data_IF_497923653049
#
_entry.id   IF_497923653049
#
_cell.length_a   1.000
_cell.length_b   1.000
_cell.length_c   1.000
_cell.angle_alpha   90.00
_cell.angle_beta   90.00
_cell.angle_gamma   90.00
#
_symmetry.space_group_name_H-M   'P 1'
#
loop_
_entity.id
_entity.type
_entity.pdbx_description
1 polymer ?
#
# COMPACT_ATOMS: atom_id res chain seq x y z
N UNK A 1 -27.51 -32.30 0.88
CA UNK A 1 -26.10 -32.41 -0.38
C UNK A 1 -25.75 -31.19 -0.83
N UNK A 2 -26.23 -30.09 -1.20
CA UNK A 2 -25.45 -28.25 -1.00
C UNK A 2 -24.33 -28.58 -0.29
N UNK A 3 -24.66 -29.09 1.12
CA UNK A 3 -23.73 -28.56 2.27
C UNK A 3 -22.09 -29.05 2.22
N UNK A 4 -22.04 -30.15 1.49
CA UNK A 4 -21.06 -31.06 1.47
C UNK A 4 -20.43 -30.41 0.47
N UNK A 5 -21.04 -30.38 -0.54
CA UNK A 5 -20.26 -29.27 -1.94
C UNK A 5 -19.70 -28.31 -1.89
N UNK A 6 -20.65 -27.24 -1.05
CA UNK A 6 -19.32 -26.23 -0.28
C UNK A 6 -18.41 -26.24 0.41
N UNK A 7 -17.98 -26.84 1.60
CA UNK A 7 -17.58 -27.56 2.43
C UNK A 7 -15.90 -27.99 1.81
N UNK A 8 -16.38 -29.07 0.48
CA UNK A 8 -15.40 -29.46 -0.69
C UNK A 8 -15.13 -28.45 -1.35
N UNK A 9 -15.73 -27.66 -2.04
CA UNK A 9 -15.20 -26.59 -3.11
C UNK A 9 -14.52 -25.56 -2.15
N UNK A 10 -14.83 -25.25 -1.13
CA UNK A 10 -14.15 -24.46 0.08
C UNK A 10 -13.12 -24.81 0.30
N UNK A 11 -12.49 -26.06 1.10
CA UNK A 11 -11.16 -27.09 1.70
C UNK A 11 -10.35 -27.12 -0.34
N UNK A 12 -11.00 -27.40 -1.44
CA UNK A 12 -9.98 -27.32 -2.03
C UNK A 12 -9.68 -26.56 -2.85
N UNK A 13 -10.56 -24.60 -2.64
CA UNK A 13 -9.90 -23.42 -3.02
C UNK A 13 -8.95 -23.09 -1.91
N UNK A 14 -9.24 -23.05 -0.39
CA UNK A 14 -8.16 -22.79 0.43
C UNK A 14 -7.30 -23.54 1.20
N UNK A 15 -7.32 -25.11 0.72
CA UNK A 15 -6.11 -25.65 1.20
C UNK A 15 -5.30 -27.02 0.18
N UNK A 16 -6.04 -26.54 -1.09
CA UNK A 16 -5.36 -27.55 -1.89
C UNK A 16 -4.87 -26.78 -3.26
N UNK A 17 -3.16 -27.02 -3.83
CA UNK A 17 -2.81 -27.86 -3.22
C UNK A 17 -1.58 -27.14 -2.26
N UNK A 18 -1.64 -25.72 -1.95
CA UNK A 18 -1.01 -24.94 -1.85
C UNK A 18 -0.34 -25.62 -0.03
N UNK A 19 -0.29 -25.69 0.85
CA UNK A 19 -0.11 -25.91 1.98
C UNK A 19 -0.24 -24.81 2.68
N UNK A 20 1.06 -24.74 3.63
CA UNK A 20 0.21 -23.08 4.21
C UNK A 20 0.19 -22.10 3.08
N UNK A 21 -0.65 -21.62 2.72
CA UNK A 21 -0.69 -19.94 1.93
C UNK A 21 0.17 -18.99 3.11
N UNK A 22 0.88 -18.24 2.65
CA UNK A 22 1.31 -17.02 3.06
C UNK A 22 0.35 -16.32 3.90
N UNK A 23 1.30 -15.88 5.55
CA UNK A 23 0.21 -15.34 6.60
C UNK A 23 -0.13 -14.10 6.10
N UNK A 24 -1.25 -14.05 6.10
CA UNK A 24 -1.60 -12.46 5.70
C UNK A 24 -1.62 -11.86 7.18
N UNK A 25 -1.36 -10.23 7.17
CA UNK A 25 -1.96 -9.46 8.74
C UNK A 25 -2.76 -9.38 8.58
N UNK A 26 -3.65 -9.46 9.82
CA UNK A 26 -5.34 -9.63 10.23
C UNK A 26 -5.29 -7.93 10.26
N UNK A 27 -6.32 -7.43 9.42
CA UNK A 27 -7.19 -6.39 9.29
C UNK A 27 -8.37 -6.57 8.82
N UNK A 28 -9.38 -5.66 9.65
CA UNK A 28 -10.84 -5.58 9.31
C UNK A 28 -10.95 -5.00 7.98
N UNK A 29 -12.00 -4.63 7.53
CA UNK A 29 -12.32 -4.28 6.01
C UNK A 29 -12.23 -3.16 5.72
N UNK A 30 -11.98 -1.99 7.02
CA UNK A 30 -12.04 -0.72 6.79
C UNK A 30 -10.22 -0.71 7.02
N UNK A 31 -9.33 -1.81 7.17
CA UNK A 31 -8.14 -1.18 7.05
C UNK A 31 -7.57 -1.39 8.71
N UNK A 32 -8.45 -1.60 9.95
CA UNK A 32 -8.26 -1.28 11.01
C UNK A 32 -7.25 -2.33 11.46
N UNK A 33 -6.61 -2.31 12.84
CA UNK A 33 -6.08 -3.81 13.13
C UNK A 33 -5.73 -4.11 14.60
N UNK A 34 -5.62 -5.22 15.51
CA UNK A 34 -5.49 -5.23 16.74
C UNK A 34 -4.62 -4.28 17.21
N UNK A 35 -3.99 -3.46 16.86
CA UNK A 35 -3.29 -2.53 17.69
C UNK A 35 -3.59 -0.59 16.98
N UNK A 36 -4.22 -0.62 18.23
CA UNK A 36 -5.20 0.85 18.29
C UNK A 36 -4.38 2.33 17.28
N UNK A 37 -4.47 2.39 16.23
CA UNK A 37 -4.46 3.54 15.34
C UNK A 37 -3.65 3.16 14.37
N UNK A 38 -3.39 1.60 14.00
CA UNK A 38 -2.54 1.21 13.19
C UNK A 38 -3.35 0.53 12.27
N UNK A 39 -3.27 1.54 11.10
CA UNK A 39 -4.32 0.48 9.78
C UNK A 39 -3.33 -0.06 8.68
N UNK A 40 -3.99 -1.43 8.10
CA UNK A 40 -3.14 -2.09 6.88
C UNK A 40 -3.93 -2.04 6.02
N UNK A 41 -3.23 -1.25 4.62
CA UNK A 41 -4.37 -1.30 3.36
C UNK A 41 -3.39 -1.98 1.91
N UNK A 42 -4.12 -2.01 0.94
CA UNK A 42 -3.53 -2.19 -0.66
C UNK A 42 -3.24 -3.65 -0.56
N UNK A 43 -2.31 -4.15 -1.53
CA UNK A 43 -1.92 -5.15 -1.69
C UNK A 43 -1.76 -6.69 -0.60
N UNK A 44 -1.16 -5.88 0.37
CA UNK A 44 -0.66 -6.27 1.17
C UNK A 44 -2.07 -7.38 2.22
N UNK A 45 -3.21 -6.99 2.75
CA UNK A 45 -4.88 -7.59 2.93
C UNK A 45 -4.60 -8.53 1.77
N UNK A 46 -4.14 -8.67 0.68
CA UNK A 46 -4.07 -10.43 -0.25
C UNK A 46 -5.32 -10.16 -1.57
N UNK A 47 -5.20 -8.96 -1.34
CA UNK A 47 -6.23 -8.30 -3.07
C UNK A 47 -5.08 -7.57 -3.80
N UNK A 48 -4.32 -7.86 -4.60
CA UNK A 48 -3.81 -7.70 -5.69
C UNK A 48 -4.19 -6.91 -7.16
N UNK A 49 -5.14 -5.70 -6.03
CA UNK A 49 -5.80 -5.68 -7.55
C UNK A 49 -5.99 -3.56 -7.16
N UNK A 50 -5.59 -2.82 -8.33
CA UNK A 50 -4.89 -1.88 -8.21
C UNK A 50 -6.05 -0.51 -7.65
N UNK A 51 -7.46 -1.02 -8.19
CA UNK A 51 -8.70 -0.43 -7.69
C UNK A 51 -9.01 -0.51 -6.58
N UNK A 52 -8.83 -1.96 -5.63
CA UNK A 52 -9.14 -1.93 -4.30
C UNK A 52 -8.23 -1.27 -3.71
N UNK A 53 -6.22 -1.11 -4.50
CA UNK A 53 -5.60 -0.91 -3.43
C UNK A 53 -5.85 0.82 -3.79
N UNK A 54 -6.13 1.31 -4.36
CA UNK A 54 -6.85 2.64 -3.94
C UNK A 54 -7.55 2.80 -3.46
N UNK A 55 -8.56 1.99 -3.40
CA UNK A 55 -10.16 2.29 -2.22
C UNK A 55 -10.21 1.90 -0.69
N UNK A 56 -8.79 0.76 -0.92
CA UNK A 56 -8.81 0.82 0.78
C UNK A 56 -7.84 2.02 1.68
N UNK A 57 -6.92 2.52 0.51
CA UNK A 57 -6.04 3.68 1.12
C UNK A 57 -6.92 4.66 1.17
N UNK A 58 -7.96 4.99 0.45
CA UNK A 58 -9.17 6.37 1.34
C UNK A 58 -9.49 5.84 2.30
N UNK A 59 -10.45 4.80 1.59
CA UNK A 59 -11.29 4.56 3.38
C UNK A 59 -10.59 4.33 4.93
N UNK A 60 -9.24 4.21 4.60
CA UNK A 60 -8.52 4.19 5.95
C UNK A 60 -8.65 5.68 6.37
N UNK A 61 -8.39 6.17 5.45
CA UNK A 61 -8.09 7.72 6.48
C UNK A 61 -9.86 8.38 6.55
N UNK A 62 -11.05 8.04 5.76
CA UNK A 62 -12.09 8.04 5.98
C UNK A 62 -12.36 7.45 6.93
N UNK A 63 -12.05 6.84 7.65
CA UNK A 63 -12.41 5.82 9.01
C UNK A 63 -11.54 6.64 9.91
N UNK A 64 -10.37 6.87 9.70
CA UNK A 64 -9.67 7.64 10.92
C UNK A 64 -10.37 8.73 11.24
N UNK A 65 -11.21 9.56 9.95
CA UNK A 65 -11.27 10.90 10.19
C UNK A 65 -12.54 10.86 10.93
N UNK A 66 -13.55 10.06 10.72
CA UNK A 66 -14.58 9.47 11.43
C UNK A 66 -14.68 9.28 12.75
N UNK A 67 -13.79 8.82 13.60
CA UNK A 67 -13.57 8.03 14.51
C UNK A 67 -13.00 9.26 15.89
N UNK A 68 -14.50 9.03 16.43
CA UNK A 68 -14.86 10.22 17.44
C UNK A 68 -13.74 10.15 18.75
N UNK A 69 -12.24 9.33 18.61
CA UNK A 69 -11.13 9.11 19.01
C UNK A 69 -10.11 10.08 18.74
N UNK A 70 -10.16 10.55 17.30
CA UNK A 70 -8.98 10.79 16.24
C UNK A 70 -9.65 12.34 16.61
N UNK A 71 -11.07 12.78 16.69
CA UNK A 71 -11.42 13.91 16.45
C UNK A 71 -11.27 14.97 17.56
N UNK A 72 -11.29 14.04 18.98
CA UNK A 72 -10.99 14.73 19.84
C UNK A 72 -9.42 14.57 20.36
N UNK A 73 -8.28 14.68 19.38
CA UNK A 73 -7.62 14.65 19.43
C UNK A 73 -6.90 15.99 19.95
N UNK A 74 -5.48 16.30 20.78
CA UNK A 74 -5.08 17.29 21.21
C UNK A 74 -4.04 17.58 19.75
N UNK A 75 -4.03 18.42 19.33
CA UNK A 75 -2.83 19.36 18.84
C UNK A 75 -1.08 19.18 19.38
N UNK A 76 -0.08 18.77 19.48
CA UNK A 76 0.71 18.51 20.10
C UNK A 76 1.81 18.31 19.35
N UNK A 77 2.66 19.50 19.72
CA UNK A 77 4.27 19.90 18.66
C UNK A 77 5.14 18.59 18.64
N UNK A 78 5.29 18.45 17.45
CA UNK A 78 6.25 17.22 16.75
C UNK A 78 5.13 15.89 16.62
N UNK A 79 3.90 15.58 16.77
CA UNK A 79 3.10 14.73 16.33
C UNK A 79 1.99 14.95 15.18
N UNK A 80 2.69 14.28 14.32
CA UNK A 80 1.61 14.40 13.36
C UNK A 80 -0.10 13.82 13.71
N UNK A 81 -0.94 14.15 12.62
CA UNK A 81 -1.96 13.00 12.19
C UNK A 81 -1.71 11.93 11.81
N UNK A 82 -1.22 12.04 11.07
CA UNK A 82 -1.20 10.28 10.45
C UNK A 82 0.21 10.11 9.74
N UNK A 83 1.51 9.14 9.53
CA UNK A 83 2.23 8.66 8.99
C UNK A 83 1.58 7.51 8.07
N UNK A 84 2.06 7.65 6.83
CA UNK A 84 1.65 7.09 5.77
C UNK A 84 3.03 5.95 5.41
N UNK A 85 3.38 4.60 5.57
CA UNK A 85 4.30 4.10 5.22
C UNK A 85 3.80 3.21 3.90
N UNK A 86 4.81 3.73 2.65
CA UNK A 86 4.47 2.64 1.21
C UNK A 86 4.17 4.36 0.44
N UNK A 87 4.78 4.40 -1.02
CA UNK A 87 4.59 5.42 -1.60
C UNK A 87 4.26 4.86 -2.66
N UNK A 88 3.45 3.56 -2.64
CA UNK A 88 2.80 2.72 -3.40
C UNK A 88 0.52 3.57 -3.82
N UNK A 89 0.18 2.73 -4.67
CA UNK A 89 -1.62 3.19 -4.93
C UNK A 89 -2.40 3.10 -3.28
N UNK A 90 -2.07 2.37 -3.06
CA UNK A 90 -2.45 2.73 -1.62
C UNK A 90 -2.22 3.87 -0.86
N UNK A 91 -0.81 3.97 -0.52
CA UNK A 91 -0.69 5.02 0.50
C UNK A 91 -0.34 6.07 -0.01
N UNK A 92 -0.29 6.25 -1.48
CA UNK A 92 -0.98 7.43 -2.52
C UNK A 92 -1.97 7.60 -2.24
N UNK A 93 -3.37 6.97 -2.53
CA UNK A 93 -5.06 7.63 -2.12
C UNK A 93 -4.94 7.61 -0.57
N UNK A 94 -4.35 7.11 0.06
CA UNK A 94 -4.59 7.11 1.40
C UNK A 94 -3.67 9.18 1.76
N UNK A 95 -2.59 9.57 1.31
CA UNK A 95 -2.16 10.39 1.21
C UNK A 95 -2.64 11.45 0.81
N UNK A 96 -3.40 11.54 -0.90
CA UNK A 96 -4.18 12.45 -0.80
C UNK A 96 -5.79 12.32 -0.16
N UNK A 97 -6.43 11.32 0.54
CA UNK A 97 -7.37 11.62 1.27
C UNK A 97 -6.86 12.34 2.47
N UNK A 98 -5.86 12.37 3.20
CA UNK A 98 -5.37 13.11 4.37
C UNK A 98 -5.33 14.50 3.99
N UNK A 99 -4.37 14.76 2.53
CA UNK A 99 -4.76 16.46 1.98
C UNK A 99 -6.17 16.86 1.93
N UNK A 100 -6.62 16.32 0.91
CA UNK A 100 -8.32 16.18 1.22
C UNK A 100 -8.77 16.86 2.72
N UNK A 101 -8.79 15.98 3.81
CA UNK A 101 -8.89 16.09 5.24
C UNK A 101 -8.40 17.24 5.91
N UNK A 102 -7.50 17.88 5.36
CA UNK A 102 -6.59 18.99 6.07
C UNK A 102 -5.71 18.32 6.96
N UNK A 103 -5.35 17.45 6.65
CA UNK A 103 -4.18 16.29 8.16
C UNK A 103 -2.91 16.63 7.61
N UNK A 104 -1.90 17.19 9.13
CA UNK A 104 -0.62 16.78 8.96
C UNK A 104 -0.17 15.66 8.72
N UNK A 105 0.42 15.69 7.68
CA UNK A 105 0.64 14.40 7.65
C UNK A 105 2.09 14.20 6.68
N UNK A 106 2.88 12.65 6.80
CA UNK A 106 3.95 12.39 6.43
C UNK A 106 3.55 10.85 5.11
N UNK A 107 4.26 10.81 3.72
CA UNK A 107 4.65 9.75 3.50
C UNK A 107 5.77 8.97 3.24
N UNK A 108 6.12 8.20 3.90
CA UNK A 108 7.28 7.27 3.95
C UNK A 108 7.82 6.16 2.82
N UNK A 109 8.48 6.65 1.80
CA UNK A 109 8.95 5.79 0.85
C UNK A 109 10.44 5.21 0.89
N UNK A 110 10.49 3.52 0.60
CA UNK A 110 11.72 3.29 0.69
C UNK A 110 12.60 3.35 -0.49
N UNK A 111 11.89 4.05 -1.67
CA UNK A 111 13.01 3.64 -3.17
C UNK A 111 12.21 5.06 -4.03
N UNK A 112 11.42 4.47 -4.51
CA UNK A 112 10.76 5.48 -5.31
C UNK A 112 9.31 5.56 -5.41
N UNK A 113 7.90 6.30 -5.63
CA UNK A 113 6.85 6.25 -5.73
C UNK A 113 6.64 5.07 -6.66
N UNK A 114 5.09 4.67 -6.60
CA UNK A 114 5.06 3.15 -7.77
C UNK A 114 5.56 2.87 -8.30
N UNK A 115 7.01 2.17 -7.41
CA UNK A 115 7.85 1.15 -7.50
C UNK A 115 7.27 -0.12 -8.22
N UNK A 116 6.39 -0.83 -7.49
CA UNK A 116 5.80 -1.78 -8.54
C UNK A 116 5.19 -1.91 -9.61
N UNK A 117 4.66 -1.00 -10.04
CA UNK A 117 4.14 -0.68 -11.04
C UNK A 117 5.52 0.14 -12.04
N UNK A 118 6.25 0.73 -11.50
CA UNK A 118 7.36 1.22 -12.53
C UNK A 118 8.54 0.43 -13.18
N UNK A 119 8.39 -0.60 -12.24
CA UNK A 119 8.94 -2.01 -12.65
C UNK A 119 8.74 -3.14 -12.94
N UNK A 120 7.35 -3.18 -13.39
CA UNK A 120 6.94 -3.84 -14.31
C UNK A 120 7.24 -3.95 -15.87
N UNK A 121 7.03 -5.04 -16.93
CA UNK A 121 8.30 -4.75 -18.21
C UNK A 121 7.50 -3.51 -19.04
N UNK A 122 8.61 -3.26 -19.63
CA UNK A 122 8.05 -1.86 -20.83
C UNK A 122 6.69 -2.68 -21.82
N UNK A 123 6.11 -1.55 -21.66
CA UNK A 123 4.59 -1.81 -22.32
C UNK A 123 3.35 -2.88 -21.67
N UNK A 124 4.23 -3.24 -20.47
CA UNK A 124 2.88 -3.76 -20.24
C UNK A 124 1.57 -3.95 -20.08
N UNK A 125 0.53 -4.05 -20.62
CA UNK A 125 -1.07 -4.23 -20.71
C UNK A 125 -1.52 -3.87 -19.38
N UNK A 126 -2.11 -2.87 -18.74
CA UNK A 126 -2.61 -3.03 -17.46
C UNK A 126 -3.74 -3.06 -17.76
N UNK A 127 -4.87 -3.76 -16.60
CA UNK A 127 -6.13 -3.93 -16.95
C UNK A 127 -6.50 -3.63 -15.20
N UNK A 128 -7.75 -2.46 -15.33
CA UNK A 128 -7.91 -1.89 -13.55
C UNK A 128 -9.23 -2.49 -13.55
N UNK A 129 -9.19 -3.94 -13.12
CA UNK A 129 -10.54 -4.52 -12.66
C UNK A 129 -10.30 -4.01 -10.90
N UNK A 130 -11.88 -4.04 -10.69
CA UNK A 130 -13.06 -4.97 -11.44
C UNK A 130 -13.73 -3.27 -12.68
N UNK A 131 -14.04 -3.76 -13.33
CA UNK A 131 -13.89 -2.56 -14.19
C UNK A 131 -15.24 -1.86 -13.99
N UNK A 132 -16.32 -2.06 -13.50
CA UNK A 132 -17.31 -1.50 -12.72
C UNK A 132 -17.10 -0.85 -11.46
N UNK A 133 -15.95 -0.99 -10.92
CA UNK A 133 -16.00 -0.58 -9.63
C UNK A 133 -15.12 0.98 -9.60
N UNK A 134 -15.67 1.98 -8.90
CA UNK A 134 -15.26 3.17 -8.61
C UNK A 134 -14.39 3.14 -7.24
N UNK A 135 -13.68 3.48 -7.25
CA UNK A 135 -12.87 3.56 -5.93
C UNK A 135 -13.10 4.77 -5.08
N UNK A 136 -13.01 4.19 -3.72
CA UNK A 136 -13.01 5.75 -2.72
C UNK A 136 -12.14 6.51 -2.86
N UNK A 137 -12.49 8.11 -2.83
CA UNK A 137 -11.21 8.92 -2.91
C UNK A 137 -11.40 9.27 -4.10
N UNK A 138 -9.60 10.35 -4.40
CA UNK A 138 -9.79 11.13 -5.73
C UNK A 138 -8.30 10.13 -6.39
N UNK A 139 -7.60 9.27 -6.09
CA UNK A 139 -7.00 8.27 -6.61
C UNK A 139 -8.20 7.44 -7.81
N UNK A 140 -8.57 7.77 -8.98
CA UNK A 140 -8.84 7.13 -9.95
C UNK A 140 -8.37 6.37 -10.88
N UNK A 141 -9.25 5.75 -11.95
CA UNK A 141 -8.21 5.05 -13.13
C UNK A 141 -9.03 5.26 -14.28
N UNK A 142 -8.44 4.97 -14.75
CA UNK A 142 -9.26 5.52 -16.82
C UNK A 142 -9.92 3.55 -16.98
N UNK A 143 -11.16 3.48 -16.82
CA UNK A 143 -11.96 2.03 -17.76
C UNK A 143 -11.20 1.62 -19.35
N UNK A 144 -10.14 2.17 -19.64
CA UNK A 144 -8.97 1.84 -20.91
C UNK A 144 -8.33 1.16 -20.19
N UNK A 145 -7.85 0.15 -21.30
CA UNK A 145 -6.49 -1.14 -20.93
C UNK A 145 -5.42 0.24 -21.22
N UNK A 146 -4.46 0.58 -20.13
CA UNK A 146 -3.21 1.16 -20.13
C UNK A 146 -2.12 0.30 -20.39
N UNK A 147 -1.06 1.23 -21.15
CA UNK A 147 0.01 0.54 -20.88
C UNK A 147 0.95 1.19 -19.70
N UNK A 148 1.64 0.25 -19.22
CA UNK A 148 2.34 0.60 -17.65
C UNK A 148 3.05 2.30 -17.63
N UNK A 149 3.30 2.36 -18.71
CA UNK A 149 4.26 3.71 -18.99
C UNK A 149 2.55 5.27 -18.64
N UNK A 150 1.76 4.84 -19.33
CA UNK A 150 0.50 5.85 -19.35
C UNK A 150 0.06 5.61 -17.71
N UNK A 151 -0.12 4.73 -17.31
CA UNK A 151 -0.74 4.19 -16.41
C UNK A 151 0.00 4.92 -14.76
N UNK A 152 1.86 5.05 -15.19
CA UNK A 152 2.54 5.84 -14.51
C UNK A 152 2.23 7.26 -14.35
N UNK A 153 2.37 7.54 -15.56
CA UNK A 153 2.24 9.29 -15.58
C UNK A 153 0.77 9.58 -14.83
N UNK A 154 -0.28 8.67 -15.30
CA UNK A 154 -1.39 9.36 -14.57
C UNK A 154 -1.05 9.26 -12.99
N UNK A 155 -0.47 8.48 -12.35
CA UNK A 155 -0.80 8.56 -11.34
C UNK A 155 -0.15 9.24 -10.39
N UNK A 156 1.63 9.55 -11.43
CA UNK A 156 1.92 10.76 -10.80
C UNK A 156 1.42 12.11 -10.83
N UNK A 157 0.46 11.95 -11.85
CA UNK A 157 -0.28 13.35 -12.21
C UNK A 157 -1.34 13.81 -11.39
N UNK A 158 -1.94 12.38 -10.70
CA UNK A 158 -2.98 12.53 -9.66
C UNK A 158 -2.34 12.44 -8.25
N UNK A 159 -1.26 12.81 -8.03
CA UNK A 159 -0.41 12.27 -7.02
C UNK A 159 0.48 13.53 -6.61
N UNK A 160 1.65 12.94 -6.84
CA UNK A 160 3.16 14.09 -7.14
C UNK A 160 2.63 15.58 -7.68
N UNK A 161 2.29 15.67 -8.26
CA UNK A 161 2.02 16.96 -9.73
C UNK A 161 1.05 17.37 -8.49
N UNK A 162 0.01 17.04 -7.74
CA UNK A 162 -1.05 17.51 -6.61
C UNK A 162 -0.67 17.79 -5.47
N UNK A 163 0.75 17.91 -5.70
CA UNK A 163 1.60 18.41 -4.09
C UNK A 163 1.79 17.23 -2.92
N UNK A 164 1.44 16.05 -3.36
CA UNK A 164 1.94 15.03 -2.48
C UNK A 164 3.26 14.80 -2.54
N UNK A 165 4.38 14.53 -1.90
CA UNK A 165 5.89 14.56 -1.55
C UNK A 165 6.37 13.43 -0.43
N UNK A 166 6.24 12.29 -1.05
CA UNK A 166 7.02 11.77 -0.45
C UNK A 166 8.42 11.41 0.12
N UNK A 167 8.59 11.34 1.12
CA UNK A 167 9.99 11.00 1.78
C UNK A 167 10.98 9.80 1.62
N UNK A 168 11.79 9.98 0.88
CA UNK A 168 12.07 8.83 0.65
C UNK A 168 13.19 8.41 2.07
N UNK A 169 12.83 7.43 2.36
CA UNK A 169 13.02 6.69 3.92
C UNK A 169 12.51 5.63 4.31
N UNK A 170 13.12 4.74 4.40
CA UNK A 170 12.64 3.17 4.85
C UNK A 170 11.94 3.12 6.41
N UNK A 171 10.89 2.68 6.49
CA UNK A 171 10.36 2.41 7.80
C UNK A 171 10.68 1.42 8.27
N UNK A 172 11.31 0.60 10.13
CA UNK A 172 11.67 -0.18 9.75
C UNK A 172 10.50 -0.85 11.01
N UNK A 173 9.68 -0.28 11.32
CA UNK A 173 9.15 -0.59 12.40
C UNK A 173 8.22 0.22 13.13
N UNK A 174 6.60 -0.01 13.55
CA UNK A 174 6.27 1.21 14.20
C UNK A 174 5.74 0.28 15.50
N UNK A 175 6.15 1.29 16.76
CA UNK A 175 6.24 1.31 18.01
C UNK A 175 4.86 1.92 18.64
N UNK A 176 4.58 0.98 19.96
CA UNK A 176 3.83 2.27 20.69
C UNK A 176 4.30 3.88 21.55
N UNK A 177 3.91 4.60 21.35
CA UNK A 177 4.72 5.80 22.33
C UNK A 177 3.65 6.44 23.19
N UNK A 178 3.26 6.07 24.44
CA UNK A 178 2.45 6.11 25.22
C UNK A 178 1.08 6.68 24.55
N UNK A 179 0.17 7.11 23.96
CA UNK A 179 -1.06 7.66 23.40
C UNK A 179 -0.91 7.43 21.90
N UNK A 180 0.52 7.21 21.36
CA UNK A 180 0.80 7.67 20.29
C UNK A 180 1.15 6.59 19.55
N UNK A 181 1.53 6.20 18.24
CA UNK A 181 2.49 5.48 17.31
C UNK A 181 4.40 6.41 16.87
N UNK A 182 4.84 5.70 17.41
CA UNK A 182 6.19 6.00 16.78
C UNK A 182 6.59 5.01 15.20
N UNK A 183 7.12 5.92 14.29
CA UNK A 183 7.49 4.71 12.78
C UNK A 183 9.25 5.47 13.15
N UNK A 184 9.69 4.32 13.32
CA UNK A 184 11.30 4.12 13.37
C UNK A 184 11.71 3.84 11.62
N UNK A 185 12.66 5.46 11.44
CA UNK A 185 13.52 5.20 10.67
C UNK A 185 15.23 5.23 11.17
N UNK A 186 15.46 4.36 10.94
CA UNK A 186 16.65 3.94 10.97
C UNK A 186 17.91 5.10 11.03
N UNK A 187 17.93 5.50 9.45
CA UNK A 187 18.45 6.02 8.29
C UNK A 187 18.07 8.17 8.48
N UNK A 188 17.06 8.08 9.43
CA UNK A 188 16.46 9.45 9.54
C UNK A 188 15.89 9.85 10.86
N UNK A 189 14.98 10.47 10.77
CA UNK A 189 14.46 11.02 12.23
C UNK A 189 13.03 10.56 12.52
N UNK A 190 12.69 9.70 13.73
CA UNK A 190 11.81 8.69 13.91
C UNK A 190 10.42 9.99 13.58
N UNK A 191 9.49 9.16 13.43
CA UNK A 191 7.91 10.08 13.37
C UNK A 191 7.31 9.52 14.14
N UNK A 192 6.11 10.74 14.87
CA UNK A 192 5.32 10.35 15.71
C UNK A 192 3.84 10.51 15.42
N UNK A 193 2.71 9.97 15.71
CA UNK A 193 1.86 10.35 14.78
C UNK A 193 0.60 9.65 15.75
N UNK A 194 -0.52 10.33 15.89
CA UNK A 194 -1.41 9.89 16.06
C UNK A 194 -2.08 8.66 15.48
N UNK A 195 -1.70 8.72 14.12
CA UNK A 195 -2.25 6.72 13.36
C UNK A 195 -1.52 6.90 11.93
N UNK A 196 -1.41 5.44 12.09
CA UNK A 196 0.18 5.33 10.69
C UNK A 196 -1.22 4.15 10.03
N UNK A 197 -0.83 4.43 8.73
CA UNK A 197 -1.44 3.59 7.45
C UNK A 197 0.04 3.10 6.89
N UNK A 198 -0.22 1.75 6.58
CA UNK A 198 0.96 0.97 6.28
C UNK A 198 0.44 0.17 4.65
N UNK A 199 0.72 0.83 3.96
CA UNK A 199 0.33 0.21 2.53
C UNK A 199 2.17 0.07 1.28
N UNK A 200 2.60 -0.82 2.26
CA UNK A 200 3.49 -1.39 1.63
C UNK A 200 3.70 -2.43 0.39
N UNK A 201 2.49 -2.76 -0.09
CA UNK A 201 2.19 -4.22 -0.93
C UNK A 201 2.49 -5.36 -0.74
N UNK A 202 3.00 -6.14 -1.34
CA UNK A 202 3.66 -7.32 -1.26
C UNK A 202 4.86 -7.67 -2.06
N UNK A 203 4.74 -6.83 -3.13
CA UNK A 203 6.03 -6.66 -4.23
C UNK A 203 7.58 -6.18 -3.24
N UNK A 204 8.60 -6.78 -2.40
CA UNK A 204 8.91 -6.30 -2.01
C UNK A 204 10.54 -6.60 -3.04
N UNK A 205 11.54 -6.55 -2.12
CA UNK A 205 13.04 -6.62 -2.96
C UNK A 205 13.01 -7.87 -3.24
N UNK A 206 13.57 -8.54 -4.78
CA UNK A 206 13.56 -9.96 -4.58
C UNK A 206 14.37 -10.55 -3.70
N UNK A 207 14.26 -11.38 -3.21
CA UNK A 207 15.31 -12.73 -2.98
C UNK A 207 16.13 -12.52 -3.54
N UNK A 208 17.36 -12.59 -3.11
CA UNK A 208 18.39 -13.11 -3.48
C UNK A 208 18.85 -14.34 -3.15
N UNK A 209 19.50 -14.88 -4.22
CA UNK A 209 19.60 -16.74 -4.25
C UNK A 209 20.97 -17.26 -3.41
N UNK A 210 21.93 -16.02 -3.44
CA UNK A 210 22.97 -15.92 -2.51
C UNK A 210 24.40 -16.91 -3.53
N UNK A 211 24.26 -16.86 -4.77
CA UNK A 211 25.17 -17.79 -5.55
C UNK A 211 25.76 -17.34 -6.24
N UNK A 212 27.22 -17.80 -6.64
CA UNK A 212 28.08 -17.05 -7.54
C UNK A 212 28.04 -16.60 -8.99
N UNK A 213 27.99 -15.03 -9.17
CA UNK A 213 27.84 -14.20 -10.34
C UNK A 213 26.15 -13.99 -10.16
N UNK A 214 25.93 -13.79 -9.49
CA UNK A 214 24.20 -13.09 -9.28
C UNK A 214 23.99 -12.20 -9.49
N UNK A 215 25.53 -11.34 -8.84
CA UNK A 215 25.73 -9.52 -8.78
C UNK A 215 26.71 -9.40 -10.15
N UNK A 216 26.50 -9.97 -11.30
CA UNK A 216 26.76 -9.96 -12.17
C UNK A 216 26.03 -8.80 -13.03
N UNK A 217 26.68 -7.61 -13.84
CA UNK A 217 25.56 -6.88 -14.62
C UNK A 217 24.80 -7.53 -15.76
N UNK A 218 24.93 -9.02 -16.11
CA UNK A 218 24.15 -9.56 -17.14
C UNK A 218 23.20 -10.26 -16.75
N UNK A 219 23.28 -10.45 -15.18
CA UNK A 219 22.11 -10.84 -14.10
C UNK A 219 20.93 -9.92 -13.87
N UNK A 220 19.79 -10.44 -14.40
CA UNK A 220 18.78 -9.39 -14.24
C UNK A 220 17.84 -10.41 -13.52
N UNK A 221 17.00 -9.44 -12.35
CA UNK A 221 16.10 -10.20 -11.44
C UNK A 221 14.81 -9.87 -11.65
N UNK A 222 14.39 -8.90 -12.71
CA UNK A 222 13.44 -8.27 -13.63
C UNK A 222 13.53 -8.70 -14.87
N UNK A 223 12.50 -8.75 -15.91
CA UNK A 223 12.62 -8.46 -17.12
C UNK A 223 12.48 -6.76 -17.01
N UNK A 224 12.67 -6.36 -18.00
CA UNK A 224 12.76 -4.75 -18.06
C UNK A 224 11.94 -4.57 -19.75
N UNK A 225 12.65 -4.91 -21.14
CA UNK A 225 12.32 -5.51 -21.72
C UNK A 225 11.87 -6.17 -22.42
N UNK A 226 10.41 -6.81 -23.09
CA UNK A 226 9.99 -8.13 -24.37
C UNK A 226 10.90 -8.10 -25.12
N UNK A 227 11.84 -7.23 -25.39
CA UNK A 227 12.52 -7.00 -26.57
C UNK A 227 14.47 -7.67 -26.22
N UNK A 228 14.44 -7.16 -25.47
CA UNK A 228 15.97 -7.76 -25.01
C UNK A 228 16.50 -9.20 -24.52
#
# INVERSE_FOLDING_TARGET
>A
MLGWMKRYTKWLHTRWPAGTVERLPLADEDGSTNVSGLYIVGDITGIPLLKFSSHTGARAVQTIVADSGFQGRKQEEGVLDLVVIGGGVSGMAAALEAQKQGLDFRVLEASEPFSTVVNFPARKPIFTYPTEMVPAGDLQFSDQAAVKEGLVVELRRQTLENGIEPVVARAECVKRKGAHLEVVVPDGENLVAHRVVVGIGRSGNFRKLGILGEDLDKVYNRLHDPKD
#
